data_IF_662329759915
#
_entry.id   IF_662329759915
#
_cell.length_a   1.000
_cell.length_b   1.000
_cell.length_c   1.000
_cell.angle_alpha   90.00
_cell.angle_beta   90.00
_cell.angle_gamma   90.00
#
_symmetry.space_group_name_H-M   'P 1'
#
loop_
_entity.id
_entity.type
_entity.pdbx_description
1 polymer ?
#
# COMPACT_ATOMS: atom_id res chain seq x y z
N UNK A 1 7.32 22.74 -18.12
CA UNK A 1 7.97 21.24 -17.85
C UNK A 1 9.10 21.83 -16.32
N UNK A 2 8.96 21.42 -15.32
CA UNK A 2 10.16 21.52 -14.62
C UNK A 2 10.28 20.04 -13.91
N UNK A 3 11.29 19.88 -13.60
CA UNK A 3 12.08 18.36 -13.03
C UNK A 3 12.71 18.30 -11.54
N UNK A 4 12.43 17.90 -11.10
CA UNK A 4 12.80 17.43 -9.53
C UNK A 4 13.56 16.49 -9.10
N UNK A 5 14.96 16.76 -8.57
CA UNK A 5 15.89 15.94 -8.28
C UNK A 5 15.53 15.53 -7.03
N UNK A 6 15.24 14.48 -6.86
CA UNK A 6 14.23 13.47 -5.70
C UNK A 6 15.33 12.27 -5.61
N UNK A 7 15.80 11.52 -6.06
CA UNK A 7 17.09 10.83 -5.70
C UNK A 7 16.35 9.74 -6.77
N UNK A 8 16.52 8.82 -5.78
CA UNK A 8 15.91 7.16 -6.88
C UNK A 8 14.35 6.79 -6.10
N UNK A 9 13.95 7.68 -6.39
CA UNK A 9 12.27 7.41 -6.06
C UNK A 9 11.38 6.89 -7.12
N UNK A 10 10.83 6.08 -5.71
CA UNK A 10 9.67 5.08 -5.84
C UNK A 10 8.58 5.47 -5.60
N UNK A 11 7.98 6.27 -5.34
CA UNK A 11 6.70 6.67 -4.51
C UNK A 11 6.63 8.02 -4.39
N UNK A 12 5.57 8.94 -5.00
CA UNK A 12 4.61 10.34 -4.75
C UNK A 12 3.62 10.33 -3.79
N UNK A 13 3.19 11.61 -3.55
CA UNK A 13 1.95 11.35 -2.49
C UNK A 13 2.06 13.09 -2.56
N UNK A 14 0.62 13.57 -2.84
CA UNK A 14 0.20 15.44 -2.68
C UNK A 14 -0.54 15.22 -1.12
N UNK A 15 -0.45 16.64 -0.40
CA UNK A 15 -0.62 16.44 0.43
C UNK A 15 -2.85 16.83 0.12
N UNK A 16 -3.14 17.30 1.50
CA UNK A 16 -4.79 16.61 0.81
C UNK A 16 -5.04 18.44 1.08
N UNK A 17 -4.42 19.49 1.17
CA UNK A 17 -4.37 20.75 1.15
C UNK A 17 -4.10 21.15 -0.43
N UNK A 18 -3.04 20.19 -1.04
CA UNK A 18 -2.64 19.96 -2.54
C UNK A 18 -1.01 21.15 -2.70
N UNK A 19 -0.49 21.55 -1.04
CA UNK A 19 0.46 22.44 -1.14
C UNK A 19 1.52 22.05 -0.65
N UNK A 20 1.78 20.63 -0.84
CA UNK A 20 2.85 19.64 -0.70
C UNK A 20 3.37 18.44 -1.52
N UNK A 21 4.32 18.40 -2.02
CA UNK A 21 4.60 16.75 -2.28
C UNK A 21 5.51 16.10 -1.65
N UNK A 22 5.41 14.89 -1.75
CA UNK A 22 6.28 14.45 -0.92
C UNK A 22 6.45 13.57 -1.70
N UNK A 23 8.12 13.13 -1.84
CA UNK A 23 8.76 11.58 -2.51
C UNK A 23 9.67 10.50 -1.28
N UNK A 24 9.09 9.52 -1.71
CA UNK A 24 9.77 8.23 -1.20
C UNK A 24 11.21 7.50 -1.90
N UNK A 25 12.22 7.18 -1.37
CA UNK A 25 13.47 6.82 -2.33
C UNK A 25 13.64 5.56 -1.45
N UNK A 26 14.39 4.92 -2.49
CA UNK A 26 15.02 3.66 -2.01
C UNK A 26 15.98 3.81 -1.62
N UNK A 27 17.12 4.41 -2.74
CA UNK A 27 18.45 4.45 -2.29
C UNK A 27 18.85 5.94 -2.11
N UNK A 28 19.41 6.78 -1.04
CA UNK A 28 19.73 5.98 0.01
C UNK A 28 18.23 5.59 0.98
N UNK A 29 17.49 6.02 0.54
CA UNK A 29 16.16 6.14 1.20
C UNK A 29 15.79 7.56 2.11
N UNK A 30 14.53 7.45 3.08
CA UNK A 30 14.15 8.85 3.12
C UNK A 30 12.95 9.42 2.66
N UNK A 31 12.36 10.22 2.84
CA UNK A 31 11.47 11.26 1.91
C UNK A 31 11.55 12.77 2.01
N UNK A 32 11.65 13.24 0.87
CA UNK A 32 11.61 14.59 0.21
C UNK A 32 10.66 15.36 0.42
N UNK A 33 10.71 16.34 1.00
CA UNK A 33 9.39 17.25 0.90
C UNK A 33 9.37 18.16 0.15
N UNK A 34 8.39 18.93 -0.69
CA UNK A 34 8.42 19.97 -2.09
C UNK A 34 7.41 20.89 -1.85
N UNK A 35 7.56 22.27 -1.80
CA UNK A 35 6.42 23.27 -1.92
C UNK A 35 5.94 22.64 -3.48
N UNK A 36 4.47 22.36 -3.67
CA UNK A 36 3.83 21.93 -4.57
C UNK A 36 3.66 22.87 -5.93
N UNK A 37 3.96 24.11 -5.58
CA UNK A 37 3.73 24.85 -6.31
C UNK A 37 4.87 25.83 -7.14
N UNK A 38 6.19 25.86 -6.29
CA UNK A 38 7.13 26.74 -6.44
C UNK A 38 8.10 25.50 -6.96
N UNK A 39 8.08 24.03 -6.51
CA UNK A 39 8.65 23.12 -6.48
C UNK A 39 10.17 23.34 -5.36
N UNK A 40 10.04 24.13 -4.57
CA UNK A 40 11.21 24.20 -3.88
C UNK A 40 11.13 23.02 -2.74
N UNK A 41 12.48 22.95 -1.94
CA UNK A 41 12.30 21.56 -1.58
C UNK A 41 12.62 22.49 0.28
N UNK A 42 11.58 21.76 0.50
CA UNK A 42 10.96 22.07 2.22
C UNK A 42 11.91 21.19 3.37
N UNK A 43 12.10 20.66 2.99
CA UNK A 43 12.64 19.39 4.10
C UNK A 43 13.14 17.84 3.76
N UNK A 44 14.25 17.36 3.93
CA UNK A 44 14.89 16.14 3.46
C UNK A 44 15.11 15.00 5.12
N UNK A 45 13.76 13.96 5.22
CA UNK A 45 13.64 13.15 6.03
C UNK A 45 14.59 11.78 5.54
N UNK A 46 15.58 11.87 6.05
CA UNK A 46 16.59 10.41 6.41
C UNK A 46 15.77 9.22 7.15
N UNK A 47 15.31 7.97 6.31
CA UNK A 47 15.04 6.66 6.41
C UNK A 47 16.39 6.33 7.50
N UNK A 48 16.43 7.14 8.61
CA UNK A 48 17.84 6.04 9.28
C UNK A 48 17.53 5.09 11.06
N UNK A 49 17.81 4.34 10.82
CA UNK A 49 17.00 3.21 12.09
C UNK A 49 18.05 2.56 12.96
N UNK A 50 17.89 2.19 13.93
CA UNK A 50 18.94 1.43 14.65
C UNK A 50 20.19 2.30 14.81
N UNK A 51 21.37 1.66 14.78
CA UNK A 51 22.58 2.11 14.95
C UNK A 51 23.25 3.13 13.64
N UNK A 52 22.18 3.89 12.68
CA UNK A 52 22.46 4.53 11.54
C UNK A 52 22.33 3.74 10.39
N UNK A 53 21.86 2.35 10.22
CA UNK A 53 21.05 1.79 8.96
C UNK A 53 20.38 2.53 7.72
N UNK A 54 20.10 2.97 7.13
CA UNK A 54 19.38 3.42 5.92
C UNK A 54 18.23 2.39 5.90
N UNK A 55 17.15 2.48 5.31
CA UNK A 55 16.12 1.64 5.21
C UNK A 55 15.09 2.54 3.46
N UNK A 56 14.59 1.57 3.12
CA UNK A 56 13.89 1.86 1.82
C UNK A 56 12.68 2.27 2.68
N UNK A 57 12.24 3.44 1.86
CA UNK A 57 11.01 3.81 2.42
C UNK A 57 10.16 3.67 0.80
N UNK A 58 8.46 3.31 1.46
CA UNK A 58 7.75 2.75 0.20
C UNK A 58 6.02 2.99 0.81
N UNK A 59 5.68 2.55 0.39
CA UNK A 59 3.86 2.88 0.99
C UNK A 59 3.86 4.45 1.26
N UNK A 60 4.02 5.30 0.66
CA UNK A 60 4.53 6.70 1.09
C UNK A 60 2.69 7.18 1.03
N UNK A 61 2.00 7.24 1.63
CA UNK A 61 0.57 8.23 1.35
C UNK A 61 0.39 9.50 2.38
N UNK A 62 -0.70 10.31 1.90
CA UNK A 62 -1.09 11.50 2.49
C UNK A 62 -2.26 10.80 3.51
N UNK A 63 -1.86 11.75 4.73
CA UNK A 63 -2.68 11.34 5.85
C UNK A 63 -3.14 13.19 6.03
N UNK A 64 -4.80 12.77 6.99
CA UNK A 64 -4.99 14.37 7.65
C UNK A 64 -4.22 14.98 8.23
N UNK A 65 -4.00 16.33 8.09
CA UNK A 65 -3.31 17.29 9.33
C UNK A 65 -2.30 17.28 8.20
N UNK A 66 -1.76 17.78 7.31
CA UNK A 66 -0.61 17.74 6.95
C UNK A 66 0.32 16.82 7.07
N UNK A 67 0.00 15.45 7.12
CA UNK A 67 0.74 14.57 7.47
C UNK A 67 1.25 13.99 6.58
N UNK A 68 2.29 12.99 6.19
CA UNK A 68 2.85 11.84 5.41
C UNK A 68 2.96 10.73 6.40
N UNK A 69 2.51 9.41 5.92
CA UNK A 69 2.86 7.90 5.96
C UNK A 69 3.46 6.88 5.40
N UNK A 70 4.28 6.25 5.99
CA UNK A 70 5.10 5.91 5.11
C UNK A 70 5.70 4.10 5.88
N UNK A 71 6.19 3.30 4.91
CA UNK A 71 6.40 2.29 5.48
C UNK A 71 8.63 2.60 5.22
N UNK A 72 9.26 1.85 6.40
CA UNK A 72 10.81 1.64 6.06
C UNK A 72 10.92 -0.16 5.94
N UNK A 73 11.08 -0.16 4.69
CA UNK A 73 10.88 -1.79 4.15
C UNK A 73 12.33 -2.65 5.16
N UNK A 74 13.50 -2.05 4.89
CA UNK A 74 14.28 -2.85 6.16
C UNK A 74 14.88 -2.38 7.35
N UNK A 75 13.66 -1.69 8.05
CA UNK A 75 13.90 -1.35 9.41
C UNK A 75 12.45 -2.22 9.72
N UNK A 76 11.39 -2.67 9.07
CA UNK A 76 10.49 -3.13 9.76
C UNK A 76 9.43 -2.43 11.02
N UNK A 77 9.09 -0.79 10.27
CA UNK A 77 8.55 0.47 10.35
C UNK A 77 8.02 1.31 10.14
N UNK A 78 6.80 1.71 10.62
CA UNK A 78 5.61 2.85 10.17
C UNK A 78 6.35 3.93 10.31
N UNK A 79 6.65 5.36 9.77
CA UNK A 79 6.61 6.32 10.33
C UNK A 79 5.33 7.44 9.78
N UNK A 80 5.12 8.16 10.58
CA UNK A 80 4.15 9.65 10.49
C UNK A 80 4.97 10.92 10.41
N UNK A 81 5.12 11.64 9.35
CA UNK A 81 5.89 13.05 9.21
C UNK A 81 4.71 14.53 9.42
N UNK A 82 4.68 14.57 10.62
CA UNK A 82 3.72 16.04 10.66
C UNK A 82 4.40 17.34 10.23
N UNK A 83 3.76 17.48 9.11
CA UNK A 83 4.80 18.57 8.31
C UNK A 83 3.70 19.80 8.75
N UNK A 84 3.16 20.26 10.10
CA UNK A 84 2.53 21.69 10.37
C UNK A 84 3.41 22.69 10.21
N UNK A 85 5.26 22.21 9.94
CA UNK A 85 6.22 23.18 9.57
C UNK A 85 6.74 22.37 8.48
N UNK A 86 6.24 22.80 7.06
CA UNK A 86 7.63 21.66 6.44
C UNK A 86 8.62 22.03 6.27
N UNK A 87 9.55 22.77 7.18
CA UNK A 87 11.03 22.73 7.03
C UNK A 87 11.26 22.07 8.70
N UNK A 88 10.55 21.70 9.12
CA UNK A 88 10.54 21.46 10.48
C UNK A 88 9.80 19.82 10.76
N UNK A 89 9.97 18.90 10.17
CA UNK A 89 9.07 17.73 9.96
C UNK A 89 9.49 16.99 11.78
N UNK A 90 7.99 16.79 11.85
CA UNK A 90 8.22 16.03 13.20
C UNK A 90 7.75 15.00 13.23
N UNK A 91 8.67 13.49 13.45
CA UNK A 91 8.61 12.08 13.35
C UNK A 91 8.16 11.21 14.21
N UNK A 92 6.94 10.81 14.09
CA UNK A 92 6.30 9.77 15.24
C UNK A 92 6.88 8.28 14.32
N UNK A 93 7.24 7.48 14.99
CA UNK A 93 7.80 6.16 14.36
C UNK A 93 7.28 5.07 15.31
N UNK A 94 6.82 3.90 14.48
CA UNK A 94 6.07 2.96 15.07
C UNK A 94 7.13 1.67 14.41
N UNK A 95 8.13 0.99 15.50
CA UNK A 95 8.99 -0.17 15.40
C UNK A 95 8.22 -1.06 15.46
N UNK A 96 8.94 -2.58 14.83
CA UNK A 96 8.74 -4.15 15.15
C UNK A 96 7.22 -4.19 14.57
N UNK A 97 6.92 -3.71 13.35
CA UNK A 97 5.50 -3.75 13.03
C UNK A 97 5.07 -4.90 12.24
N UNK A 98 6.82 -5.51 12.01
CA UNK A 98 6.60 -6.87 11.22
C UNK A 98 7.67 -6.44 9.95
N UNK A 99 7.65 -7.73 9.35
CA UNK A 99 8.52 -8.09 8.08
C UNK A 99 8.57 -7.70 7.23
N UNK A 100 9.50 -6.70 6.55
CA UNK A 100 10.17 -5.95 5.17
C UNK A 100 8.31 -5.53 5.18
N UNK A 101 7.42 -4.71 5.50
CA UNK A 101 6.50 -3.88 5.25
C UNK A 101 6.89 -2.89 3.70
N UNK A 102 5.85 -3.25 2.68
CA UNK A 102 5.93 -2.87 1.69
C UNK A 102 5.24 -2.01 0.99
N UNK A 103 4.49 -2.44 0.13
CA UNK A 103 3.25 -1.18 -0.38
C UNK A 103 2.45 -0.92 0.71
N UNK A 104 2.10 0.52 0.92
CA UNK A 104 1.01 0.71 1.82
C UNK A 104 -0.25 1.66 1.45
N UNK A 105 -1.14 1.52 1.67
CA UNK A 105 -2.46 2.43 1.55
C UNK A 105 -3.48 3.22 2.27
N UNK A 106 -4.29 4.52 2.65
CA UNK A 106 -5.20 4.71 3.57
C UNK A 106 -6.38 4.49 2.96
N UNK A 107 -6.88 4.16 4.33
CA UNK A 107 -8.48 4.79 3.53
C UNK A 107 -9.02 5.65 3.19
N UNK A 108 -10.46 5.51 2.72
CA UNK A 108 -11.08 6.83 2.11
C UNK A 108 -11.43 7.82 3.10
N UNK A 109 -11.70 7.58 4.18
CA UNK A 109 -11.71 8.00 5.81
C UNK A 109 -10.67 9.29 5.62
N UNK A 110 -9.52 8.57 5.31
CA UNK A 110 -8.03 9.11 6.19
C UNK A 110 -7.77 8.55 7.54
N UNK A 111 -8.68 7.32 8.27
CA UNK A 111 -8.61 7.11 9.41
C UNK A 111 -7.52 5.56 9.42
N UNK A 112 -7.66 4.73 8.31
CA UNK A 112 -5.89 3.86 8.34
C UNK A 112 -5.11 3.56 7.74
N UNK A 113 -3.66 3.61 8.01
CA UNK A 113 -3.04 2.97 7.26
C UNK A 113 -2.56 1.68 7.32
N UNK A 114 -2.44 1.05 6.35
CA UNK A 114 -2.37 -0.49 5.99
C UNK A 114 -1.18 -0.58 5.33
N UNK A 115 -0.21 -1.50 5.61
CA UNK A 115 1.00 -2.07 5.04
C UNK A 115 1.05 -3.29 5.04
N UNK A 116 1.29 -3.85 3.73
CA UNK A 116 1.27 -5.50 3.23
C UNK A 116 2.72 -5.48 4.21
N UNK A 117 3.10 -6.74 4.42
CA UNK A 117 4.30 -7.14 5.07
C UNK A 117 5.18 -8.31 3.94
N UNK A 118 6.25 -8.51 3.49
CA UNK A 118 6.87 -8.73 2.22
C UNK A 118 7.71 -10.33 3.12
N UNK A 119 8.15 -9.88 4.19
CA UNK A 119 8.90 -11.14 5.15
C UNK A 119 7.86 -12.00 5.60
N UNK A 120 6.50 -12.10 5.88
CA UNK A 120 5.74 -12.81 6.60
C UNK A 120 4.22 -12.45 6.26
N UNK A 121 3.63 -13.61 6.71
CA UNK A 121 1.84 -13.36 6.68
C UNK A 121 1.47 -11.96 7.17
N UNK A 122 0.62 -11.24 6.70
CA UNK A 122 -0.56 -10.57 7.57
C UNK A 122 -0.01 -9.22 7.00
N UNK A 123 -0.48 -8.41 7.84
CA UNK A 123 -0.78 -6.76 7.56
C UNK A 123 -0.27 -6.25 8.57
N UNK A 124 0.15 -4.67 8.96
CA UNK A 124 0.33 -3.46 9.41
C UNK A 124 -0.63 -2.76 9.58
N UNK A 125 -1.29 -2.68 10.31
CA UNK A 125 -2.97 -1.52 10.55
C UNK A 125 -2.89 -0.65 11.17
N UNK A 126 -2.33 0.91 11.06
CA UNK A 126 -2.35 1.74 12.11
C UNK A 126 -3.30 2.60 11.94
N UNK A 127 -3.99 2.84 13.04
CA UNK A 127 -5.47 3.96 13.21
C UNK A 127 -4.40 5.19 13.38
N UNK A 128 -4.16 5.90 12.60
CA UNK A 128 -4.29 7.36 11.81
C UNK A 128 -4.70 8.31 13.14
N UNK A 129 -6.23 8.15 13.29
CA UNK A 129 -6.86 8.82 14.01
C UNK A 129 -6.28 8.63 15.65
N UNK A 130 -5.85 7.73 16.20
CA UNK A 130 -5.72 7.03 17.36
C UNK A 130 -3.95 6.67 17.26
N UNK A 131 -3.00 7.36 16.82
CA UNK A 131 -1.82 6.97 16.46
C UNK A 131 -1.26 6.33 18.07
N UNK A 132 -1.59 6.77 18.75
CA UNK A 132 -1.07 6.37 20.61
C UNK A 132 -1.19 4.90 20.52
N UNK A 133 -2.33 4.10 19.70
CA UNK A 133 -2.67 2.85 20.32
C UNK A 133 -1.63 1.99 19.26
N UNK A 134 -0.14 2.79 18.67
CA UNK A 134 0.33 1.69 17.64
C UNK A 134 -0.93 1.16 16.96
N UNK A 135 0.55 0.31 16.39
CA UNK A 135 0.32 -0.81 14.84
C UNK A 135 -0.64 -2.10 15.74
N UNK A 136 -1.28 -2.75 15.25
CA UNK A 136 -1.84 -3.77 15.66
C UNK A 136 -1.54 -4.49 13.83
N UNK A 137 -1.54 -5.99 14.40
CA UNK A 137 -1.27 -7.16 13.19
C UNK A 137 -2.33 -7.65 13.17
N UNK A 138 -2.87 -7.72 11.68
CA UNK A 138 -4.27 -8.53 11.13
C UNK A 138 -3.93 -9.32 9.81
N UNK A 139 -4.62 -10.54 9.62
CA UNK A 139 -4.52 -10.82 9.35
C UNK A 139 -3.54 -12.12 8.96
N UNK A 140 -2.98 -12.95 10.04
CA UNK A 140 -1.36 -13.29 10.36
C UNK A 140 -1.45 -14.42 9.54
N UNK A 141 -2.10 -15.57 9.62
CA UNK A 141 -2.32 -16.39 7.95
C UNK A 141 -2.82 -15.92 7.12
N UNK A 142 -2.34 -14.92 6.54
CA UNK A 142 -2.42 -14.32 5.01
C UNK A 142 -1.60 -14.95 3.98
N UNK A 143 -1.86 -15.33 3.03
CA UNK A 143 -1.19 -15.33 1.32
C UNK A 143 -0.13 -15.63 1.23
N UNK A 144 0.44 -16.48 1.94
CA UNK A 144 1.94 -16.98 1.09
C UNK A 144 1.74 -18.41 0.56
N UNK A 145 0.84 -18.97 1.11
CA UNK A 145 0.96 -20.42 1.15
C UNK A 145 1.69 -21.32 -0.29
N UNK A 146 2.23 -20.89 -1.71
CA UNK A 146 2.80 -21.43 -2.13
C UNK A 146 4.44 -21.03 -1.97
N UNK A 147 5.48 -21.87 -2.31
CA UNK A 147 7.17 -21.01 -2.07
C UNK A 147 7.72 -21.84 -3.13
N UNK A 148 8.45 -21.08 -3.48
CA UNK A 148 8.41 -19.74 -3.91
C UNK A 148 7.39 -19.12 -4.71
N UNK A 149 7.22 -17.93 -3.64
CA UNK A 149 6.22 -17.42 -4.57
C UNK A 149 6.67 -17.11 -6.54
N UNK A 150 6.51 -17.10 -7.44
CA UNK A 150 6.67 -16.89 -8.69
C UNK A 150 6.43 -15.50 -8.89
N UNK A 151 6.23 -14.60 -8.26
CA UNK A 151 6.39 -13.13 -8.62
C UNK A 151 7.32 -12.66 -7.84
N UNK A 152 8.61 -11.89 -8.01
CA UNK A 152 8.98 -11.23 -7.47
C UNK A 152 8.66 -9.62 -6.56
N UNK A 153 7.61 -9.48 -7.52
CA UNK A 153 6.72 -8.56 -7.03
C UNK A 153 5.29 -8.52 -6.16
N UNK A 154 5.71 -8.19 -4.95
CA UNK A 154 4.22 -7.93 -4.00
C UNK A 154 3.11 -7.91 -4.80
N UNK A 155 1.91 -7.91 -4.02
CA UNK A 155 0.84 -7.52 -4.06
C UNK A 155 0.86 -5.80 -3.51
N UNK A 156 0.86 -5.46 -4.77
CA UNK A 156 0.97 -4.09 -4.69
C UNK A 156 -0.43 -3.90 -3.67
N UNK A 157 0.12 -3.16 -2.53
CA UNK A 157 -1.41 -3.16 -1.38
C UNK A 157 -2.14 -1.13 -1.77
N UNK A 158 -1.26 -0.69 -2.28
CA UNK A 158 -2.00 0.73 -3.01
C UNK A 158 -3.12 0.12 -3.89
N UNK A 159 -3.32 -0.88 -4.17
CA UNK A 159 -4.73 -1.46 -5.22
C UNK A 159 -5.16 -2.23 -4.32
N UNK A 160 -5.72 -1.92 -3.65
CA UNK A 160 -7.01 -2.63 -2.48
C UNK A 160 -8.05 -2.29 -2.59
N UNK A 161 -8.69 -3.54 -3.18
CA UNK A 161 -10.35 -2.61 -3.47
C UNK A 161 -10.97 -2.82 -2.55
N UNK A 162 -11.43 -1.29 -2.37
CA UNK A 162 -12.68 -0.85 -0.83
C UNK A 162 -13.82 -0.69 -1.85
N UNK A 163 -14.50 -1.68 -1.74
CA UNK A 163 -15.68 -1.37 -2.18
C UNK A 163 -16.75 -1.41 -0.85
N UNK A 164 -17.51 -0.39 -0.66
CA UNK A 164 -18.68 -0.44 0.45
C UNK A 164 -17.21 -0.20 2.01
N UNK A 165 -18.23 -1.53 2.65
CA UNK A 165 -17.32 -1.49 4.17
C UNK A 165 -16.76 -2.67 3.93
N UNK A 166 -16.21 -3.28 2.92
CA UNK A 166 -15.37 -4.51 2.48
C UNK A 166 -13.96 -4.03 1.56
N UNK A 167 -13.07 -5.00 1.90
CA UNK A 167 -11.70 -4.64 1.42
C UNK A 167 -11.11 -6.33 0.65
N UNK A 168 -11.07 -6.05 -0.64
CA UNK A 168 -10.76 -6.90 -1.58
C UNK A 168 -9.19 -7.42 -1.45
N UNK A 169 -8.73 -8.23 -1.17
CA UNK A 169 -7.23 -8.05 -0.72
C UNK A 169 -6.55 -9.41 -1.30
N UNK A 170 -5.53 -9.58 -2.30
CA UNK A 170 -4.80 -10.54 -3.31
C UNK A 170 -4.04 -11.45 -2.05
N UNK A 171 -4.66 -13.06 -1.64
CA UNK A 171 -3.35 -13.60 -1.38
C UNK A 171 -2.93 -14.45 -2.71
N UNK A 172 -1.56 -13.85 -2.95
CA UNK A 172 -0.97 -14.60 -3.60
C UNK A 172 -0.73 -15.49 -3.76
N UNK A 173 0.17 -16.46 -2.73
CA UNK A 173 0.98 -18.14 -3.03
C UNK A 173 -0.70 -18.47 -2.48
N UNK A 174 -2.13 -18.40 -2.91
CA UNK A 174 -3.08 -18.73 -2.61
C UNK A 174 -4.38 -18.75 -3.83
N UNK A 175 -3.55 -17.99 -4.95
CA UNK A 175 -4.97 -17.86 -6.12
C UNK A 175 -6.31 -17.82 -5.62
N UNK A 176 -6.04 -16.76 -4.29
CA UNK A 176 -7.16 -16.34 -3.93
C UNK A 176 -7.37 -14.75 -3.30
N UNK A 177 -9.05 -14.52 -3.57
CA UNK A 177 -9.34 -12.89 -3.38
C UNK A 177 -9.58 -12.62 -1.89
N UNK A 178 -9.04 -12.52 -0.81
CA UNK A 178 -9.81 -12.25 0.78
C UNK A 178 -10.28 -11.15 0.59
N UNK A 179 -11.73 -11.02 1.29
CA UNK A 179 -13.11 -10.40 1.97
C UNK A 179 -12.74 -9.95 3.12
N UNK A 180 -12.30 -8.89 3.62
CA UNK A 180 -12.22 -8.12 4.32
C UNK A 180 -13.72 -7.15 5.13
N UNK A 181 -13.71 -7.37 6.37
CA UNK A 181 -14.75 -6.23 6.71
C UNK A 181 -13.48 -5.26 7.56
N UNK A 182 -13.94 -4.17 6.83
CA UNK A 182 -12.99 -2.85 7.30
C UNK A 182 -13.18 -2.52 8.61
N UNK A 183 -14.70 -2.97 9.34
CA UNK A 183 -14.94 -2.18 10.95
C UNK A 183 -14.11 -3.34 11.74
N UNK A 184 -14.13 -4.55 11.47
CA UNK A 184 -13.42 -5.57 12.35
C UNK A 184 -11.89 -5.98 12.21
N UNK A 185 -11.41 -5.93 10.52
CA UNK A 185 -10.38 -5.94 9.78
C UNK A 185 -10.13 -7.47 10.36
N UNK A 186 -11.53 -8.00 9.88
CA UNK A 186 -11.28 -9.66 9.59
C UNK A 186 -11.59 -10.05 8.65
N UNK A 187 -11.42 -10.99 8.38
CA UNK A 187 -11.99 -11.91 7.26
C UNK A 187 -13.35 -12.73 6.69
N UNK A 188 -13.91 -12.37 6.09
CA UNK A 188 -15.52 -12.49 5.90
C UNK A 188 -15.48 -13.60 4.75
N UNK A 189 -14.94 -13.79 4.12
CA UNK A 189 -14.51 -14.51 2.84
C UNK A 189 -13.87 -15.07 1.85
N UNK A 190 -13.68 -15.32 0.76
CA UNK A 190 -13.26 -15.61 0.13
C UNK A 190 -13.45 -15.94 -1.17
N UNK A 191 -13.01 -15.71 -2.36
CA UNK A 191 -13.18 -15.51 -3.75
C UNK A 191 -11.80 -16.40 -4.01
N UNK A 192 -11.90 -17.29 -4.82
CA UNK A 192 -10.74 -18.46 -5.25
C UNK A 192 -10.51 -17.82 -7.27
N UNK A 193 -9.73 -18.13 -7.74
CA UNK A 193 -9.29 -17.11 -8.84
C UNK A 193 -8.35 -17.91 -9.34
N UNK A 194 -8.56 -17.15 -10.85
CA UNK A 194 -7.01 -18.62 -12.01
C UNK A 194 -5.92 -18.57 -11.63
N UNK A 195 -5.26 -17.75 -10.83
CA UNK A 195 -3.69 -17.64 -10.94
C UNK A 195 -3.14 -16.89 -9.38
N UNK A 196 -2.80 -16.82 -9.14
CA UNK A 196 -2.01 -15.33 -8.52
C UNK A 196 -2.10 -14.46 -8.82
N UNK A 197 -3.21 -13.46 -7.93
CA UNK A 197 -3.80 -12.57 -7.86
C UNK A 197 -2.86 -11.10 -7.38
N UNK A 198 -2.12 -10.33 -8.39
CA UNK A 198 -1.52 -9.20 -8.27
C UNK A 198 -1.75 -7.79 -7.77
N UNK A 199 -2.90 -7.88 -8.76
CA UNK A 199 -3.54 -6.66 -8.46
C UNK A 199 -5.01 -6.89 -8.12
N UNK A 200 -5.97 -5.90 -7.52
CA UNK A 200 -6.88 -6.04 -7.28
C UNK A 200 -7.68 -4.59 -6.99
N UNK A 201 -8.52 -4.38 -7.62
CA UNK A 201 -9.13 -2.93 -8.22
C UNK A 201 -10.91 -2.77 -8.03
N UNK A 202 -10.96 -2.20 -7.21
CA UNK A 202 -12.62 -1.80 -7.17
C UNK A 202 -12.69 -0.66 -8.48
N UNK A 203 -14.58 -1.37 -8.85
CA UNK A 203 -14.64 -0.28 -10.06
C UNK A 203 -15.31 0.88 -8.85
N UNK A 204 -15.43 2.33 -9.30
CA UNK A 204 -15.44 3.08 -8.18
C UNK A 204 -17.30 3.40 -7.64
N UNK A 205 -17.79 2.60 -8.26
CA UNK A 205 -19.63 2.22 -7.46
C UNK A 205 -19.45 1.09 -6.63
N UNK A 206 -18.38 0.63 -6.50
CA UNK A 206 -18.07 -1.06 -5.70
C UNK A 206 -18.78 -1.88 -6.13
N UNK A 207 -18.95 -1.88 -7.25
CA UNK A 207 -20.16 -3.11 -7.81
C UNK A 207 -19.49 -4.31 -8.09
N UNK A 208 -18.10 -4.02 -8.72
CA UNK A 208 -16.97 -5.06 -9.20
C UNK A 208 -16.04 -4.66 -8.50
N UNK A 209 -14.71 -6.21 -8.99
CA UNK A 209 -13.49 -6.06 -8.40
C UNK A 209 -13.37 -6.83 -9.35
N UNK A 210 -11.97 -6.20 -10.20
CA UNK A 210 -11.19 -6.59 -11.29
C UNK A 210 -10.09 -6.78 -10.51
N UNK A 211 -9.21 -7.94 -11.13
CA UNK A 211 -8.30 -8.93 -10.50
C UNK A 211 -7.45 -9.48 -11.53
N UNK A 212 -6.24 -9.02 -12.11
CA UNK A 212 -5.13 -9.47 -12.77
C UNK A 212 -4.22 -10.53 -11.70
N UNK A 213 -3.06 -11.17 -12.69
CA UNK A 213 -2.55 -12.59 -12.30
C UNK A 213 -1.14 -12.22 -12.72
N UNK A 214 -0.10 -12.70 -12.02
CA UNK A 214 1.03 -13.40 -12.49
C UNK A 214 1.14 -14.62 -13.32
N UNK A 215 2.35 -14.42 -13.80
CA UNK A 215 3.00 -15.33 -15.24
C UNK A 215 2.39 -16.68 -14.24
N UNK A 216 1.56 -17.90 -14.88
CA UNK A 216 1.58 -17.95 -16.38
C UNK A 216 0.01 -17.20 -16.76
N UNK A 217 -0.54 -16.85 -15.93
CA UNK A 217 -2.44 -16.55 -16.51
C UNK A 217 -2.03 -14.97 -16.70
N UNK A 218 -1.35 -14.08 -16.61
CA UNK A 218 -0.84 -12.60 -17.01
C UNK A 218 -1.42 -12.04 -18.11
N UNK A 219 -2.18 -12.81 -19.00
CA UNK A 219 -3.24 -12.31 -20.06
C UNK A 219 -4.76 -12.44 -19.58
N UNK A 220 -4.80 -12.86 -18.20
CA UNK A 220 -6.11 -12.98 -17.94
C UNK A 220 -6.58 -11.63 -17.01
N UNK A 221 -7.54 -11.26 -17.13
CA UNK A 221 -8.56 -10.63 -16.19
C UNK A 221 -9.57 -10.88 -16.00
N UNK A 222 -9.97 -11.36 -14.58
CA UNK A 222 -10.90 -12.10 -13.50
C UNK A 222 -11.99 -10.31 -12.87
N UNK A 223 -13.46 -10.56 -13.29
CA UNK A 223 -14.00 -9.46 -12.71
C UNK A 223 -15.01 -10.31 -11.61
N UNK A 224 -15.19 -9.85 -10.13
CA UNK A 224 -15.68 -10.67 -9.38
C UNK A 224 -16.99 -9.16 -8.66
N UNK A 225 -17.99 -9.78 -8.82
CA UNK A 225 -18.94 -9.38 -8.23
C UNK A 225 -19.41 -9.34 -6.87
N UNK A 226 -19.70 -8.04 -6.46
CA UNK A 226 -19.35 -8.01 -5.07
C UNK A 226 -20.60 -7.65 -4.24
N UNK A 227 -21.59 -8.09 -4.79
CA UNK A 227 -23.26 -8.47 -3.81
C UNK A 227 -22.99 -10.03 -4.05
N UNK A 228 -22.50 -10.72 -5.10
CA UNK A 228 -22.56 -12.36 -4.67
C UNK A 228 -21.28 -12.88 -4.51
N UNK A 229 -20.27 -11.91 -4.39
CA UNK A 229 -19.19 -12.86 -4.41
C UNK A 229 -18.78 -13.71 -5.34
N UNK A 230 -19.06 -13.86 -6.25
CA UNK A 230 -18.86 -14.55 -8.00
C UNK A 230 -17.97 -13.96 -8.83
N UNK A 231 -17.45 -14.91 -9.55
CA UNK A 231 -16.92 -14.58 -10.84
C UNK A 231 -17.90 -14.80 -11.60
N UNK A 232 -17.83 -13.01 -12.10
CA UNK A 232 -19.14 -13.06 -13.40
C UNK A 232 -18.72 -12.76 -14.95
N UNK A 233 -16.91 -12.90 -14.72
CA UNK A 233 -16.62 -12.29 -16.03
C UNK A 233 -14.71 -12.84 -15.88
N UNK A 234 -14.81 -13.55 -17.31
CA UNK A 234 -13.35 -13.78 -17.40
C UNK A 234 -12.57 -13.43 -18.79
N UNK A 235 -11.71 -12.40 -18.92
CA UNK A 235 -10.99 -11.66 -20.17
C UNK A 235 -9.79 -11.92 -20.23
N UNK A 236 -9.37 -11.97 -21.55
CA UNK A 236 -8.10 -12.26 -21.96
C UNK A 236 -7.85 -10.95 -23.12
N UNK A 237 -7.39 -9.87 -22.37
CA UNK A 237 -7.07 -8.45 -23.28
C UNK A 237 -6.03 -8.41 -24.08
N UNK A 238 -5.10 -8.91 -24.03
CA UNK A 238 -3.57 -9.97 -24.31
C UNK A 238 -2.70 -10.15 -23.09
N UNK A 239 -1.39 -10.45 -23.51
CA UNK A 239 -0.31 -10.80 -22.70
C UNK A 239 0.33 -9.58 -21.58
N UNK A 240 0.70 -9.32 -20.49
CA UNK A 240 1.45 -8.91 -19.38
C UNK A 240 0.21 -7.52 -19.50
N UNK A 241 -0.73 -8.04 -18.62
CA UNK A 241 -2.04 -7.17 -17.76
C UNK A 241 -1.08 -6.97 -16.27
N UNK A 242 -0.22 -5.71 -16.76
CA UNK A 242 0.30 -5.35 -15.58
C UNK A 242 -0.19 -4.59 -14.32
N UNK A 243 -0.71 -3.48 -15.43
CA UNK A 243 -1.91 -2.27 -13.92
C UNK A 243 -3.32 -2.26 -14.88
N UNK A 244 -3.89 -2.20 -13.86
CA UNK A 244 -5.62 -1.68 -14.31
C UNK A 244 -5.98 -0.64 -13.51
N UNK A 245 -6.81 0.18 -13.98
CA UNK A 245 -7.13 1.75 -13.24
C UNK A 245 -8.81 2.14 -14.18
N UNK A 246 -9.27 2.21 -13.06
CA UNK A 246 -10.71 3.04 -13.49
C UNK A 246 -10.71 4.27 -13.83
#
# INVERSE_FOLDING_TARGET
>A
KRVLQAGNAIGGAISQDGRLIAVSNYTPGGVKVFDATTLEALADIPAVYGSGQHSKVVGLVDAPGNRFVFSLYDAGEIWIADLKDPRKPVLQKFTNIGKQPYDGTATPDGRYYIAGLFGEDGLALLDLWQPEQGVRRVLQGYGRGEQPLPVYKMPHMDYWALAGDRSYVPAVGRHEVLVIDQRSWKETGRVAVAGQPVFVVARPDGRQVWVNFAPPHNDTVQVIDTLTGKIVQTLTPGKAVLHMEF
#
